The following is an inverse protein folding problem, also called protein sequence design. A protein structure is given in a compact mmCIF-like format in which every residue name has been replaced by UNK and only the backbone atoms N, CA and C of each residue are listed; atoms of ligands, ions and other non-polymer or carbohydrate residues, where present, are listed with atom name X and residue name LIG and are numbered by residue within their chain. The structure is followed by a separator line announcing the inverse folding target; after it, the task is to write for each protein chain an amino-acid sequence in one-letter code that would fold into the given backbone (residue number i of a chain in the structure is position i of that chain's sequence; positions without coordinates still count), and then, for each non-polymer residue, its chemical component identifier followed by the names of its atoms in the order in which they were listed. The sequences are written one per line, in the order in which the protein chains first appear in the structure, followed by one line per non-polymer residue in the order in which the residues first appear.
data_IF_763748050090
#
_entry.id   IF_763748050090
#
_cell.length_a   1.000
_cell.length_b   1.000
_cell.length_c   1.000
_cell.angle_alpha   90.00
_cell.angle_beta   90.00
_cell.angle_gamma   90.00
#
_symmetry.space_group_name_H-M   'P 1'
#
loop_
_entity.id
_entity.type
_entity.pdbx_description
1 polymer ?
#
# COMPACT_ATOMS: atom_id res chain seq x y z
N UNK A 1 97.46 -33.85 -15.03
CA UNK A 1 97.05 -33.00 -16.13
C UNK A 1 96.20 -32.20 -15.52
N UNK A 2 96.27 -31.27 -15.14
CA UNK A 2 94.78 -30.15 -16.01
C UNK A 2 93.67 -29.83 -15.73
N UNK A 3 92.81 -29.28 -14.88
CA UNK A 3 92.84 -27.86 -14.90
C UNK A 3 91.98 -27.33 -13.67
N UNK A 4 92.72 -26.28 -13.33
CA UNK A 4 92.10 -25.12 -12.26
C UNK A 4 91.03 -24.36 -12.53
N UNK A 5 90.51 -23.64 -12.10
CA UNK A 5 89.86 -22.41 -11.95
C UNK A 5 88.34 -22.05 -12.70
N UNK A 6 87.29 -21.30 -12.55
CA UNK A 6 87.49 -20.33 -11.90
C UNK A 6 86.32 -20.19 -11.18
N UNK A 7 85.72 -19.23 -10.31
CA UNK A 7 85.02 -18.32 -9.56
C UNK A 7 83.74 -17.56 -10.16
N UNK A 8 82.99 -17.71 -10.18
CA UNK A 8 82.10 -15.87 -9.84
C UNK A 8 81.02 -15.92 -8.90
N UNK A 9 80.79 -14.87 -8.27
CA UNK A 9 79.41 -14.36 -7.83
C UNK A 9 78.17 -13.87 -8.44
N UNK A 10 77.31 -13.70 -7.57
CA UNK A 10 75.93 -12.60 -7.69
C UNK A 10 74.69 -12.69 -7.04
N UNK A 11 74.06 -11.70 -6.80
CA UNK A 11 73.51 -11.00 -6.00
C UNK A 11 71.79 -11.09 -6.03
N UNK A 12 71.45 -10.74 -4.80
CA UNK A 12 70.22 -9.71 -4.02
C UNK A 12 68.95 -10.04 -4.98
N UNK A 13 67.84 -9.93 -4.21
CA UNK A 13 66.82 -9.13 -3.50
C UNK A 13 66.27 -9.24 -2.23
N UNK A 14 66.18 -9.09 -1.56
CA UNK A 14 65.06 -8.56 -0.25
C UNK A 14 63.84 -7.80 -0.80
N UNK A 15 62.58 -8.38 -0.71
CA UNK A 15 61.63 -7.71 -0.90
C UNK A 15 60.81 -7.37 0.18
N UNK A 16 60.96 -6.05 0.09
CA UNK A 16 59.99 -5.48 1.45
C UNK A 16 58.70 -5.50 1.23
N UNK A 17 58.15 -5.83 1.90
CA UNK A 17 56.22 -5.94 2.03
C UNK A 17 55.49 -4.84 2.81
N UNK A 18 54.87 -4.03 2.09
CA UNK A 18 54.28 -2.58 2.37
C UNK A 18 52.72 -3.62 3.22
N UNK A 19 52.73 -2.96 4.42
CA UNK A 19 51.63 -3.19 5.17
C UNK A 19 50.72 -2.16 4.80
N UNK A 20 49.80 -2.61 3.93
CA UNK A 20 48.46 -1.25 3.33
C UNK A 20 48.05 -1.57 4.81
N UNK A 21 46.66 -0.05 5.15
CA UNK A 21 46.11 -0.91 6.65
C UNK A 21 44.68 -0.71 5.68
N UNK A 22 44.49 -1.75 6.26
CA UNK A 22 42.64 -1.97 5.99
C UNK A 22 41.82 -1.38 6.76
N UNK A 23 41.23 0.19 6.20
CA UNK A 23 40.51 0.48 6.88
C UNK A 23 38.99 0.03 6.63
N UNK A 24 38.70 -0.72 8.12
CA UNK A 24 37.80 -1.16 8.00
C UNK A 24 35.91 -0.34 8.17
N UNK A 25 35.49 0.25 6.87
CA UNK A 25 34.70 0.23 6.87
C UNK A 25 33.03 -0.59 7.77
N UNK A 26 33.10 -0.35 8.58
CA UNK A 26 32.02 -0.96 9.44
C UNK A 26 30.53 -0.68 9.12
N UNK A 27 30.00 -1.71 8.42
CA UNK A 27 29.04 -1.48 7.91
C UNK A 27 27.99 -1.33 9.23
N UNK A 28 27.65 -0.17 10.03
CA UNK A 28 25.91 0.24 10.56
C UNK A 28 24.96 -0.48 10.09
N UNK A 29 24.43 -1.86 9.86
CA UNK A 29 23.26 -1.98 9.98
C UNK A 29 22.22 -1.53 10.49
N UNK A 30 21.59 -0.59 10.23
CA UNK A 30 20.29 0.56 10.92
C UNK A 30 19.38 -0.81 11.30
N UNK A 31 19.03 -0.47 13.31
CA UNK A 31 18.28 -1.74 14.00
C UNK A 31 16.81 -1.48 13.51
N UNK A 32 16.33 -2.93 12.67
CA UNK A 32 15.48 -3.42 11.94
C UNK A 32 14.23 -2.99 13.23
N UNK A 33 13.56 -1.76 12.60
CA UNK A 33 12.09 -1.22 13.55
C UNK A 33 11.47 -2.84 14.18
N UNK A 34 11.21 -2.65 15.30
CA UNK A 34 10.48 -4.22 15.68
C UNK A 34 9.01 -4.27 14.97
N UNK A 35 8.54 -4.97 13.51
CA UNK A 35 7.40 -5.41 13.33
C UNK A 35 6.42 -5.89 14.02
N UNK A 36 5.53 -4.67 14.76
CA UNK A 36 4.53 -5.13 16.10
C UNK A 36 3.17 -5.28 14.70
N UNK A 37 3.03 -6.50 15.44
CA UNK A 37 1.71 -7.34 15.27
C UNK A 37 0.93 -6.47 15.33
N UNK A 38 0.12 -5.91 14.40
CA UNK A 38 -0.64 -5.09 14.54
C UNK A 38 -2.02 -5.68 13.36
N UNK A 39 -3.16 -5.44 13.76
CA UNK A 39 -4.29 -6.31 12.86
C UNK A 39 -4.89 -5.14 11.50
N UNK A 40 -4.26 -5.96 10.33
CA UNK A 40 -4.45 -5.34 9.42
C UNK A 40 -5.29 -4.83 8.96
N UNK A 41 -5.58 -3.37 8.77
CA UNK A 41 -7.17 -2.78 7.93
C UNK A 41 -6.37 -1.79 6.58
N UNK A 42 -6.82 -3.29 5.35
CA UNK A 42 -6.22 -3.12 4.22
C UNK A 42 -7.47 -3.39 3.32
N UNK A 43 -7.96 -2.24 2.06
CA UNK A 43 -8.88 -2.54 1.64
C UNK A 43 -8.77 -1.95 0.17
N UNK A 44 -9.68 -2.76 -0.53
CA UNK A 44 -9.92 -2.17 -2.48
C UNK A 44 -11.10 -1.43 -1.66
N UNK A 45 -11.72 -0.17 -2.78
CA UNK A 45 -12.57 0.15 -2.86
C UNK A 45 -12.87 0.65 -4.17
N UNK A 46 -13.85 0.41 -4.58
CA UNK A 46 -14.63 0.31 -6.01
C UNK A 46 -15.56 0.95 -6.51
N UNK A 47 -15.86 1.68 -7.59
CA UNK A 47 -16.86 2.28 -8.08
C UNK A 47 -17.25 1.54 -9.80
N UNK A 48 -18.44 0.90 -9.79
CA UNK A 48 -18.82 -0.15 -10.84
C UNK A 48 -20.15 0.33 -11.56
N UNK A 49 -19.83 0.55 -12.92
CA UNK A 49 -21.62 0.63 -13.84
C UNK A 49 -21.98 -0.90 -13.81
N UNK A 50 -23.52 -1.06 -13.85
CA UNK A 50 -23.82 -2.13 -13.50
C UNK A 50 -24.50 -2.80 -11.74
N UNK A 51 -25.32 -3.72 -12.51
CA UNK A 51 -26.52 -3.74 -11.13
C UNK A 51 -25.92 -5.29 -10.35
N UNK A 52 -25.05 -6.16 -10.82
CA UNK A 52 -24.05 -7.22 -9.75
C UNK A 52 -22.85 -6.80 -9.48
N UNK A 53 -22.32 -6.71 -8.36
CA UNK A 53 -20.82 -6.41 -8.39
C UNK A 53 -19.79 -7.74 -8.63
N UNK A 54 -20.19 -8.92 -9.13
CA UNK A 54 -19.22 -9.18 -9.71
C UNK A 54 -19.13 -9.31 -11.02
N UNK A 55 -19.68 -8.61 -12.05
CA UNK A 55 -19.94 -8.42 -13.08
C UNK A 55 -19.77 -7.11 -13.47
N UNK A 56 -19.91 -6.31 -12.85
CA UNK A 56 -20.40 -4.90 -13.31
C UNK A 56 -18.79 -4.05 -13.53
N UNK A 57 -18.98 -3.66 -15.21
CA UNK A 57 -17.67 -2.80 -15.13
C UNK A 57 -17.22 -1.63 -14.22
N UNK A 58 -16.05 -2.12 -14.03
CA UNK A 58 -15.11 -1.17 -12.43
C UNK A 58 -14.83 -0.14 -13.69
N UNK A 59 -15.44 1.25 -12.97
CA UNK A 59 -14.93 2.60 -13.69
C UNK A 59 -13.63 3.04 -13.09
N UNK A 60 -13.49 3.11 -11.61
CA UNK A 60 -12.73 3.80 -10.90
C UNK A 60 -12.40 2.64 -9.49
N UNK A 61 -11.11 2.47 -8.95
CA UNK A 61 -10.88 1.84 -7.86
C UNK A 61 -9.23 2.50 -7.05
N UNK A 62 -9.15 2.40 -5.98
CA UNK A 62 -8.21 2.43 -5.41
C UNK A 62 -8.08 1.99 -3.51
N UNK A 63 -7.28 1.81 -3.19
CA UNK A 63 -6.63 1.37 -2.36
C UNK A 63 -6.36 1.98 -0.89
N UNK A 64 -6.56 1.43 -0.14
CA UNK A 64 -6.67 2.44 1.36
C UNK A 64 -6.16 1.04 2.45
N UNK A 65 -4.64 1.62 3.28
CA UNK A 65 -4.41 0.88 4.21
C UNK A 65 -4.66 1.63 5.28
N UNK A 66 -5.41 1.55 6.69
CA UNK A 66 -5.10 2.50 7.96
C UNK A 66 -4.57 1.89 9.39
N UNK A 67 -3.52 0.96 8.56
CA UNK A 67 -3.07 0.88 9.91
C UNK A 67 -1.42 -0.22 8.90
N UNK A 68 -0.47 0.62 9.61
CA UNK A 68 -0.61 0.76 10.77
C UNK A 68 0.00 2.31 10.66
N UNK A 69 -0.24 2.84 9.36
CA UNK A 69 -0.79 4.11 8.47
C UNK A 69 -1.77 4.62 7.61
N UNK A 70 -2.14 5.53 7.82
CA UNK A 70 -3.08 6.10 6.21
C UNK A 70 -2.44 6.10 5.03
N UNK A 71 -2.41 5.54 4.52
CA UNK A 71 -2.03 5.06 3.07
C UNK A 71 -2.65 4.52 1.89
N UNK A 72 -1.96 4.75 0.44
CA UNK A 72 -2.83 4.03 -0.49
C UNK A 72 -2.75 5.16 -1.64
N UNK A 73 -3.85 4.52 -2.90
CA UNK A 73 -3.89 5.37 -3.79
C UNK A 73 -5.86 6.03 -3.64
N UNK A 74 -6.12 5.77 -2.50
CA UNK A 74 -7.24 7.29 -2.04
C UNK A 74 -6.64 8.14 -1.83
N UNK A 75 -6.98 9.60 -2.51
CA UNK A 75 -6.66 11.07 -2.84
C UNK A 75 -6.71 11.67 -1.12
N UNK A 76 -7.84 10.98 -0.43
CA UNK A 76 -7.78 11.28 1.25
C UNK A 76 -7.43 10.32 1.87
N UNK A 77 -7.10 9.43 2.54
CA UNK A 77 -6.37 8.00 2.59
C UNK A 77 -6.74 8.35 4.16
N UNK A 78 -6.16 9.72 5.16
CA UNK A 78 -6.43 9.90 6.50
C UNK A 78 -7.96 9.99 6.79
N UNK A 79 -8.41 11.16 5.83
CA UNK A 79 -9.79 11.15 6.34
C UNK A 79 -10.62 10.11 5.89
N UNK A 80 -10.26 9.03 4.96
CA UNK A 80 -11.19 7.92 4.91
C UNK A 80 -11.37 7.14 6.53
N UNK A 81 -9.75 6.48 6.83
CA UNK A 81 -9.45 5.80 7.94
C UNK A 81 -10.24 6.30 8.64
N UNK A 82 -10.25 7.69 9.17
CA UNK A 82 -10.79 8.68 10.16
C UNK A 82 -12.31 7.74 10.16
N UNK A 83 -12.98 8.41 8.91
CA UNK A 83 -14.30 8.17 9.08
C UNK A 83 -14.89 6.69 8.74
N UNK A 84 -13.63 5.56 8.58
CA UNK A 84 -13.76 4.12 9.05
C UNK A 84 -13.82 3.84 10.34
N UNK A 85 -13.32 4.45 11.28
CA UNK A 85 -12.82 3.98 12.51
C UNK A 85 -13.96 4.66 13.73
N UNK A 86 -14.75 5.74 12.40
CA UNK A 86 -15.83 6.69 13.28
C UNK A 86 -17.10 5.63 13.44
N UNK A 87 -17.39 4.93 12.39
CA UNK A 87 -18.57 3.50 12.07
C UNK A 87 -17.73 2.27 12.82
N UNK A 88 -16.65 1.90 13.20
CA UNK A 88 -15.74 0.89 13.67
C UNK A 88 -15.83 -0.32 12.24
N UNK A 89 -15.96 0.53 10.71
CA UNK A 89 -15.57 -0.04 9.65
C UNK A 89 -16.90 -0.66 9.26
N UNK A 90 -18.22 -0.26 9.61
CA UNK A 90 -19.46 -1.04 9.38
C UNK A 90 -19.81 0.23 7.86
N UNK A 91 -19.25 -0.33 6.79
CA UNK A 91 -20.02 0.27 5.51
C UNK A 91 -21.57 1.04 5.57
N UNK A 92 -22.15 -0.25 5.81
CA UNK A 92 -23.58 0.26 5.88
C UNK A 92 -23.72 1.53 6.14
N UNK A 93 -23.18 2.32 7.79
CA UNK A 93 -23.18 3.42 8.30
C UNK A 93 -22.87 4.50 7.40
N UNK A 94 -22.03 4.45 6.18
CA UNK A 94 -21.41 5.19 6.03
C UNK A 94 -22.16 6.12 4.48
N UNK A 95 -23.74 5.77 4.45
CA UNK A 95 -24.52 6.20 3.60
C UNK A 95 -25.35 7.28 4.55
N UNK A 96 -25.60 8.18 3.81
CA UNK A 96 -25.59 9.77 4.29
C UNK A 96 -27.01 10.18 3.80
N UNK A 97 -27.98 10.20 3.95
CA UNK A 97 -29.53 10.44 3.15
C UNK A 97 -29.11 12.11 2.54
N UNK A 98 -28.95 12.61 1.97
CA UNK A 98 -29.42 14.11 1.51
C UNK A 98 -30.83 14.33 1.41
N UNK A 99 -31.46 14.91 2.10
CA UNK A 99 -33.01 14.77 2.11
C UNK A 99 -33.06 15.99 1.02
N UNK A 100 -32.49 16.60 0.67
CA UNK A 100 -32.79 17.95 -0.42
C UNK A 100 -32.25 17.28 -2.21
N UNK A 101 -31.79 16.36 -1.87
CA UNK A 101 -31.38 15.72 -3.50
C UNK A 101 -32.76 15.65 -4.35
N UNK A 102 -32.94 15.68 -5.01
CA UNK A 102 -33.87 14.89 -6.12
C UNK A 102 -33.17 14.41 -7.32
N UNK A 103 -33.56 13.01 -7.60
CA UNK A 103 -32.75 11.96 -8.81
C UNK A 103 -33.89 11.53 -9.65
N UNK A 104 -33.69 11.38 -10.85
CA UNK A 104 -34.58 11.17 -11.75
C UNK A 104 -35.08 9.56 -11.20
N UNK A 105 -35.98 9.01 -11.78
CA UNK A 105 -36.07 7.59 -11.67
C UNK A 105 -35.67 6.60 -12.95
N UNK A 106 -34.69 6.90 -13.95
CA UNK A 106 -34.07 6.22 -15.01
C UNK A 106 -33.36 5.01 -13.78
N UNK A 107 -33.19 4.11 -14.39
CA UNK A 107 -32.45 2.73 -14.15
C UNK A 107 -31.02 3.07 -15.07
N UNK A 108 -29.87 3.08 -14.15
CA UNK A 108 -28.71 2.96 -14.72
C UNK A 108 -27.40 2.39 -13.67
N UNK A 109 -27.64 1.55 -13.46
CA UNK A 109 -27.28 1.01 -11.76
C UNK A 109 -25.87 1.50 -11.80
N UNK A 110 -25.04 1.57 -10.41
CA UNK A 110 -23.97 1.96 -10.42
C UNK A 110 -23.65 1.18 -8.55
N UNK A 111 -22.58 0.05 -8.66
CA UNK A 111 -22.40 -0.51 -7.58
C UNK A 111 -21.32 0.23 -7.07
N UNK A 112 -20.96 0.35 -5.37
CA UNK A 112 -20.21 0.49 -4.68
C UNK A 112 -19.46 -0.90 -4.18
N UNK A 113 -18.17 -1.61 -4.06
CA UNK A 113 -17.84 -2.01 -3.35
C UNK A 113 -16.35 -2.14 -2.17
N UNK A 114 -16.55 -2.90 -1.33
CA UNK A 114 -15.14 -2.51 -0.27
C UNK A 114 -14.84 -4.30 -0.11
N UNK A 115 -13.30 -4.75 -0.79
CA UNK A 115 -13.09 -6.30 -0.25
C UNK A 115 -11.74 -6.12 0.50
N UNK A 116 -11.41 -6.93 1.63
CA UNK A 116 -9.99 -6.71 2.37
C UNK A 116 -10.11 -6.87 3.97
N UNK A 117 -9.82 -6.52 4.58
CA UNK A 117 -9.62 -6.64 5.77
C UNK A 117 -9.82 -5.40 6.58
N UNK A 118 -10.64 -5.10 8.06
CA UNK A 118 -10.45 -3.61 8.71
C UNK A 118 -9.99 -4.79 10.14
N UNK A 119 -9.29 -4.38 10.67
CA UNK A 119 -9.06 -5.27 12.04
C UNK A 119 -9.03 -6.01 11.90
N UNK A 120 -7.98 -6.64 11.14
CA UNK A 120 -8.21 -7.99 10.81
C UNK A 120 -9.44 -9.11 10.52
N UNK A 121 -10.26 -8.47 10.65
CA UNK A 121 -11.55 -9.06 9.88
C UNK A 121 -11.75 -8.97 8.37
N UNK A 122 -12.22 -10.32 7.91
CA UNK A 122 -12.07 -10.05 6.52
C UNK A 122 -13.57 -8.84 6.11
N UNK A 123 -13.68 -8.18 5.23
CA UNK A 123 -14.43 -7.19 4.50
C UNK A 123 -14.92 -8.05 3.19
N UNK A 124 -16.01 -7.49 3.32
CA UNK A 124 -16.89 -8.25 1.77
C UNK A 124 -18.57 -7.26 1.69
N UNK A 125 -18.19 -6.06 1.60
CA UNK A 125 -19.35 -4.99 0.99
C UNK A 125 -19.26 -4.27 -0.13
N UNK A 126 -20.74 -4.45 -0.26
CA UNK A 126 -21.17 -3.56 -1.42
C UNK A 126 -22.42 -3.28 -1.78
N UNK A 127 -22.97 -2.33 -2.33
CA UNK A 127 -24.28 -1.60 -2.57
C UNK A 127 -24.99 -0.92 -3.89
N UNK A 128 -25.72 -1.46 -3.99
CA UNK A 128 -26.05 -0.77 -5.42
C UNK A 128 -27.00 0.02 -5.46
N UNK A 129 -26.73 1.32 -6.18
CA UNK A 129 -27.63 2.63 -6.64
C UNK A 129 -28.69 2.45 -7.98
N UNK A 130 -29.82 3.18 -7.83
CA UNK A 130 -30.14 2.83 -9.16
C UNK A 130 -29.99 3.68 -10.25
N UNK A 131 -28.68 5.16 -9.71
CA UNK A 131 -28.40 5.75 -10.94
C UNK A 131 -27.31 6.22 -10.20
N UNK A 132 -26.02 6.80 -10.75
CA UNK A 132 -25.52 7.98 -10.27
C UNK A 132 -25.74 9.31 -8.98
N UNK A 133 -26.94 9.61 -9.59
CA UNK A 133 -28.15 10.82 -8.81
C UNK A 133 -28.04 10.20 -7.28
N UNK A 134 -28.26 8.89 -7.13
CA UNK A 134 -28.72 8.11 -6.08
C UNK A 134 -27.26 7.96 -5.19
N UNK A 135 -26.84 7.20 -5.70
CA UNK A 135 -24.81 7.17 -5.11
C UNK A 135 -24.79 8.87 -4.63
N UNK A 136 -24.49 9.40 -5.76
CA UNK A 136 -24.28 10.90 -5.02
C UNK A 136 -24.81 11.60 -3.58
N UNK A 137 -25.75 11.23 -3.89
CA UNK A 137 -26.98 11.76 -2.91
C UNK A 137 -26.99 10.69 -1.57
N UNK A 138 -26.39 9.46 -1.72
CA UNK A 138 -26.03 8.85 -0.41
C UNK A 138 -24.91 8.68 -0.14
N UNK A 139 -23.88 9.33 -0.65
CA UNK A 139 -22.25 9.31 -0.61
C UNK A 139 -21.50 10.86 -0.57
N UNK A 140 -21.61 11.73 -0.95
CA UNK A 140 -21.68 13.44 -1.05
C UNK A 140 -20.95 13.60 -0.14
N UNK A 141 -21.00 13.51 1.34
CA UNK A 141 -20.24 13.14 2.22
C UNK A 141 -19.35 12.13 2.99
N UNK A 142 -19.10 11.39 2.17
CA UNK A 142 -18.46 10.55 2.57
C UNK A 142 -16.48 10.50 2.16
N UNK A 143 -15.87 10.45 2.97
CA UNK A 143 -14.36 10.57 2.90
C UNK A 143 -14.23 9.11 2.11
N UNK A 144 -14.92 8.20 2.53
CA UNK A 144 -14.77 6.92 2.14
C UNK A 144 -14.55 6.95 0.52
N UNK A 145 -15.90 7.43 0.03
CA UNK A 145 -16.25 7.41 -1.15
C UNK A 145 -15.72 8.58 -2.18
N UNK A 146 -15.03 9.08 -1.34
CA UNK A 146 -14.69 10.65 -2.58
C UNK A 146 -13.49 10.35 -3.06
N UNK A 147 -13.34 9.54 -4.08
CA UNK A 147 -12.26 8.94 -5.63
C UNK A 147 -12.28 8.70 -6.93
#
# INVERSE_FOLDING_TARGET
MRHNRHAIFATIAASTLVFGGLAATSAHAAPAKAESLYAPSALVLTVAQGEDPLTATVQRAVTLTCAPSAEGTHPAPEAACKELESVGGRFTQLARTSPDRMCTRQWNPVVITAHGVWHGKRVTFSTTYGNACELAGSMNDSAVYSF
#
